data_IF_790707399368
#
_entry.id   IF_790707399368
#
_cell.length_a   1.000
_cell.length_b   1.000
_cell.length_c   1.000
_cell.angle_alpha   90.00
_cell.angle_beta   90.00
_cell.angle_gamma   90.00
#
_symmetry.space_group_name_H-M   'P 1'
#
loop_
_entity.id
_entity.type
_entity.pdbx_description
1 polymer ?
#
# COMPACT_ATOMS: atom_id res chain seq x y z
N UNK A 1 -19.10 -4.12 -18.60
CA UNK A 1 -19.28 -5.23 -17.81
C UNK A 1 -18.68 -6.56 -18.46
N UNK A 2 -17.19 -6.43 -18.52
CA UNK A 2 -16.48 -7.63 -19.08
C UNK A 2 -16.24 -9.17 -18.26
N UNK A 3 -16.46 -9.96 -18.00
CA UNK A 3 -16.43 -11.14 -17.55
C UNK A 3 -14.68 -12.03 -17.14
N UNK A 4 -14.18 -11.36 -16.67
CA UNK A 4 -12.78 -11.18 -15.98
C UNK A 4 -12.52 -13.17 -16.01
N UNK A 5 -13.79 -14.04 -15.07
CA UNK A 5 -13.69 -15.43 -15.21
C UNK A 5 -13.13 -16.23 -15.84
N UNK A 6 -13.32 -15.92 -17.43
CA UNK A 6 -12.90 -16.59 -17.99
C UNK A 6 -11.60 -16.64 -18.86
N UNK A 7 -10.42 -15.33 -18.14
CA UNK A 7 -9.56 -14.50 -19.04
C UNK A 7 -8.35 -15.57 -18.12
N UNK A 8 -8.23 -16.72 -18.18
CA UNK A 8 -7.41 -17.72 -17.81
C UNK A 8 -5.93 -16.84 -17.80
N UNK A 9 -5.53 -16.50 -18.91
CA UNK A 9 -4.06 -15.89 -19.38
C UNK A 9 -3.97 -14.41 -18.77
N UNK A 10 -4.91 -13.61 -18.16
CA UNK A 10 -4.96 -12.46 -17.27
C UNK A 10 -3.70 -12.50 -16.06
N UNK A 11 -2.75 -11.73 -16.23
CA UNK A 11 -1.75 -11.61 -14.90
C UNK A 11 -1.91 -9.99 -14.57
N UNK A 12 -2.84 -9.09 -15.03
CA UNK A 12 -2.45 -7.77 -15.12
C UNK A 12 -4.07 -7.25 -14.31
N UNK A 13 -4.62 -7.05 -13.73
CA UNK A 13 -5.82 -6.59 -13.31
C UNK A 13 -5.83 -4.84 -12.64
N UNK A 14 -6.85 -4.31 -12.97
CA UNK A 14 -7.46 -3.07 -12.07
C UNK A 14 -8.73 -2.97 -12.36
N UNK A 15 -9.69 -2.77 -10.32
CA UNK A 15 -10.49 -3.22 -10.68
C UNK A 15 -10.77 -2.07 -9.85
N UNK A 16 -11.69 -1.18 -9.45
CA UNK A 16 -13.04 -0.50 -9.04
C UNK A 16 -14.07 -1.24 -8.77
N UNK A 17 -14.20 -1.02 -6.96
CA UNK A 17 -15.05 -1.85 -6.53
C UNK A 17 -16.29 -0.71 -6.31
N UNK A 18 -17.22 -1.35 -6.15
CA UNK A 18 -18.60 -0.16 -5.91
C UNK A 18 -18.88 -1.01 -4.30
N UNK A 19 -18.87 -0.24 -3.19
CA UNK A 19 -18.64 0.07 -1.83
C UNK A 19 -20.08 -0.54 -1.74
N UNK A 20 -21.78 0.39 -2.64
CA UNK A 20 -22.74 0.01 -2.11
C UNK A 20 -23.91 -1.62 -2.86
N UNK A 21 -22.55 -2.38 -3.58
CA UNK A 21 -22.82 -3.69 -4.16
C UNK A 21 -22.36 -4.64 -3.73
N UNK A 22 -23.46 -5.37 -3.08
CA UNK A 22 -23.29 -6.75 -2.36
C UNK A 22 -22.88 -7.70 -3.48
N UNK A 23 -21.57 -8.73 -3.11
CA UNK A 23 -21.50 -10.06 -4.43
C UNK A 23 -20.58 -9.81 -5.98
N UNK A 24 -19.20 -9.22 -5.85
CA UNK A 24 -18.39 -9.04 -6.39
C UNK A 24 -17.60 -10.64 -6.96
N UNK A 25 -17.48 -10.37 -8.17
CA UNK A 25 -16.68 -11.76 -8.42
C UNK A 25 -15.31 -11.88 -8.17
N UNK A 26 -15.14 -13.59 -7.72
CA UNK A 26 -14.22 -13.38 -7.54
C UNK A 26 -12.72 -13.32 -8.26
N UNK A 27 -11.95 -12.51 -8.01
CA UNK A 27 -10.67 -11.90 -8.44
C UNK A 27 -9.84 -13.62 -9.10
N UNK A 28 -9.65 -13.35 -10.24
CA UNK A 28 -9.34 -14.36 -10.62
C UNK A 28 -7.11 -14.68 -9.64
N UNK A 29 -7.02 -16.06 -9.74
CA UNK A 29 -5.82 -16.12 -8.64
C UNK A 29 -4.47 -16.06 -9.21
N UNK A 30 -4.44 -16.43 -10.66
CA UNK A 30 -3.52 -16.26 -11.70
C UNK A 30 -2.72 -15.21 -11.64
N UNK A 31 -3.50 -14.08 -11.14
CA UNK A 31 -2.66 -12.57 -11.15
C UNK A 31 -1.70 -12.49 -10.35
N UNK A 32 -0.86 -11.58 -11.17
CA UNK A 32 0.90 -11.12 -10.68
C UNK A 32 1.01 -9.40 -10.23
N UNK A 33 -0.20 -8.84 -10.85
CA UNK A 33 -0.07 -7.23 -10.51
C UNK A 33 -2.09 -7.05 -10.27
N UNK A 34 -2.30 -6.36 -9.10
CA UNK A 34 -3.62 -6.13 -8.79
C UNK A 34 -3.41 -4.59 -8.38
N UNK A 35 -4.69 -3.83 -9.06
CA UNK A 35 -4.83 -2.43 -8.42
C UNK A 35 -6.19 -2.74 -7.94
N UNK A 36 -5.95 -2.55 -6.66
CA UNK A 36 -7.99 -2.31 -6.06
C UNK A 36 -8.53 -1.13 -5.44
N UNK A 37 -9.35 -0.72 -5.93
CA UNK A 37 -9.94 0.46 -5.77
C UNK A 37 -11.18 0.54 -4.55
N UNK A 38 -11.34 0.65 -3.60
CA UNK A 38 -12.94 0.54 -2.82
C UNK A 38 -12.78 -1.23 -2.91
N UNK A 39 -11.83 -1.68 -2.01
CA UNK A 39 -12.02 -3.31 -2.08
C UNK A 39 -13.38 -3.27 0.13
N UNK A 40 -14.04 -4.44 -0.14
CA UNK A 40 -14.30 -4.75 0.65
C UNK A 40 -13.37 -6.08 1.26
N UNK A 41 -14.07 -6.99 2.57
CA UNK A 41 -12.83 -7.93 3.66
C UNK A 41 -12.69 -8.86 2.73
N UNK A 42 -13.90 -9.44 1.91
CA UNK A 42 -13.46 -10.70 1.19
C UNK A 42 -12.78 -10.44 -0.38
N UNK A 43 -12.09 -9.39 -0.69
CA UNK A 43 -11.75 -8.96 -1.59
C UNK A 43 -10.16 -9.15 -1.00
N UNK A 44 -9.76 -8.83 -0.05
CA UNK A 44 -8.28 -8.64 0.81
C UNK A 44 -7.83 -10.06 1.24
N UNK A 45 -9.02 -10.82 1.43
CA UNK A 45 -8.66 -12.30 1.93
C UNK A 45 -8.71 -12.83 0.37
N UNK A 46 -9.30 -12.77 -1.06
CA UNK A 46 -8.83 -13.27 -2.05
C UNK A 46 -7.73 -13.12 -2.79
N UNK A 47 -7.22 -11.88 -2.07
CA UNK A 47 -5.67 -11.28 -2.44
C UNK A 47 -4.58 -11.99 -1.81
N UNK A 48 -5.11 -12.46 -0.72
CA UNK A 48 -4.02 -13.33 0.46
C UNK A 48 -3.77 -14.48 -0.39
N UNK A 49 -4.76 -14.65 -1.17
CA UNK A 49 -4.41 -16.62 -1.61
C UNK A 49 -3.45 -16.30 -2.64
N UNK A 50 -3.45 -15.00 -3.93
CA UNK A 50 -3.14 -15.43 -5.01
C UNK A 50 -1.20 -16.03 -4.83
N UNK A 51 -1.13 -16.81 -4.93
CA UNK A 51 0.64 -17.15 -4.86
C UNK A 51 1.79 -16.88 -5.91
N UNK A 52 0.55 -15.85 -7.11
CA UNK A 52 1.31 -15.70 -8.31
C UNK A 52 1.79 -13.77 -7.92
N UNK A 53 0.76 -13.13 -6.81
CA UNK A 53 0.87 -11.65 -6.81
C UNK A 53 2.12 -11.22 -6.57
N UNK A 54 2.96 -10.48 -7.04
CA UNK A 54 3.80 -9.73 -7.15
C UNK A 54 4.03 -7.84 -6.63
N UNK A 55 2.91 -7.71 -7.19
CA UNK A 55 2.47 -5.91 -7.60
C UNK A 55 1.09 -6.02 -7.06
N UNK A 56 0.73 -4.89 -5.74
CA UNK A 56 -0.77 -4.79 -5.50
C UNK A 56 -0.52 -3.29 -5.37
N UNK A 57 -1.73 -2.79 -5.79
CA UNK A 57 -2.40 -1.23 -5.15
C UNK A 57 -3.57 -1.63 -4.29
N UNK A 58 -3.73 -1.13 -3.30
CA UNK A 58 -4.75 -0.60 -2.37
C UNK A 58 -5.12 0.36 -1.84
N UNK A 59 -6.54 0.52 -2.39
CA UNK A 59 -6.69 2.14 -2.47
C UNK A 59 -8.28 2.23 -1.43
N UNK A 60 -8.61 3.38 -0.66
CA UNK A 60 -9.65 3.26 -0.19
C UNK A 60 -10.33 2.26 0.96
N UNK A 61 -9.92 1.25 1.20
CA UNK A 61 -10.92 0.25 2.10
C UNK A 61 -11.60 0.93 3.08
N UNK A 62 -13.03 0.99 3.15
CA UNK A 62 -13.63 1.48 3.87
C UNK A 62 -15.02 1.22 4.60
N UNK A 63 -14.84 -0.33 4.70
CA UNK A 63 -15.67 -1.28 5.47
C UNK A 63 -14.83 -1.25 7.18
N UNK A 64 -15.91 -1.23 8.15
CA UNK A 64 -15.10 -1.45 9.79
C UNK A 64 -14.84 -3.01 9.54
N UNK A 65 -13.83 -2.55 10.54
CA UNK A 65 -12.99 -3.67 11.40
C UNK A 65 -11.69 -4.23 10.45
N UNK A 66 -10.94 -4.72 11.67
CA UNK A 66 -10.00 -5.31 10.89
C UNK A 66 -9.34 -6.22 10.08
N UNK A 67 -8.24 -6.60 8.90
CA UNK A 67 -8.25 -7.80 8.10
C UNK A 67 -7.02 -7.55 8.78
N UNK A 68 -6.74 -9.15 9.30
CA UNK A 68 -5.27 -9.45 9.61
C UNK A 68 -4.85 -10.26 8.22
N UNK A 69 -3.60 -9.89 7.67
CA UNK A 69 -2.79 -9.87 6.80
C UNK A 69 -1.68 -11.10 7.25
N UNK A 70 -1.80 -12.59 7.32
CA UNK A 70 -1.26 -13.76 7.40
C UNK A 70 0.26 -13.57 6.56
N UNK A 71 1.20 -13.86 7.22
CA UNK A 71 2.43 -14.51 5.75
C UNK A 71 2.18 -15.11 5.36
N UNK A 72 2.43 -14.79 3.71
CA UNK A 72 2.13 -15.59 2.65
C UNK A 72 2.98 -16.34 2.56
N UNK A 73 2.28 -17.68 2.12
CA UNK A 73 2.17 -19.31 1.85
C UNK A 73 3.39 -19.41 0.80
N UNK A 74 3.36 -18.46 0.00
CA UNK A 74 4.12 -18.75 -1.48
C UNK A 74 4.21 -17.42 -2.55
N UNK A 75 5.26 -17.21 -2.70
CA UNK A 75 5.89 -15.91 -2.72
C UNK A 75 5.49 -14.71 -2.01
N UNK A 76 5.82 -13.30 -2.41
CA UNK A 76 5.63 -12.37 -1.34
C UNK A 76 5.78 -11.58 -2.57
N UNK A 77 4.92 -10.13 -2.17
CA UNK A 77 4.62 -8.77 -2.85
C UNK A 77 6.53 -8.33 -2.74
N UNK A 78 6.79 -8.07 -4.01
CA UNK A 78 7.87 -6.99 -4.74
C UNK A 78 7.31 -5.69 -4.22
N UNK A 79 6.31 -4.97 -4.56
CA UNK A 79 5.95 -3.59 -5.04
C UNK A 79 4.57 -3.93 -4.23
N UNK A 80 4.24 -3.00 -3.49
CA UNK A 80 2.76 -2.15 -2.70
C UNK A 80 2.73 -0.91 -2.55
N UNK A 81 1.66 -0.78 -3.37
CA UNK A 81 0.72 0.96 -3.20
C UNK A 81 0.10 1.20 -2.07
N UNK A 82 -0.08 1.53 -1.05
CA UNK A 82 -1.39 1.15 0.02
C UNK A 82 -1.90 2.66 0.02
N UNK A 83 -3.37 3.09 0.18
CA UNK A 83 -3.73 4.53 0.50
C UNK A 83 -4.84 3.67 1.07
N UNK A 84 -4.68 3.61 2.76
CA UNK A 84 -5.26 3.48 3.91
C UNK A 84 -5.35 4.45 4.55
N UNK A 85 -7.18 4.72 5.32
CA UNK A 85 -6.60 5.76 5.96
C UNK A 85 -6.52 5.48 7.11
N UNK A 86 -6.26 6.40 8.32
CA UNK A 86 -5.65 6.24 9.67
C UNK A 86 -6.74 5.11 10.91
N UNK A 87 -7.81 5.23 10.65
CA UNK A 87 -8.97 3.70 10.65
C UNK A 87 -8.49 3.07 10.69
N UNK A 88 -7.74 2.50 9.32
CA UNK A 88 -7.50 1.39 8.95
C UNK A 88 -6.10 0.77 9.31
N UNK A 89 -5.08 1.55 10.34
CA UNK A 89 -3.65 1.56 10.81
C UNK A 89 -2.72 0.32 10.58
N UNK A 90 -4.24 -0.33 11.87
CA UNK A 90 -3.96 -2.16 12.11
C UNK A 90 -3.77 -2.76 10.71
N UNK A 91 -4.31 -2.67 9.68
CA UNK A 91 -4.83 -3.28 8.50
C UNK A 91 -3.59 -2.76 8.02
N UNK A 92 -2.96 -1.71 8.01
CA UNK A 92 -1.54 -1.10 7.24
C UNK A 92 -0.24 -1.90 7.68
N UNK A 93 -0.59 -1.93 8.89
CA UNK A 93 0.69 -2.63 9.84
C UNK A 93 0.69 -4.09 9.53
N UNK A 94 -0.01 -4.61 9.99
CA UNK A 94 -0.39 -5.85 9.40
C UNK A 94 0.04 -6.44 7.75
N UNK A 95 -0.69 -5.63 6.93
CA UNK A 95 -0.49 -6.25 5.82
C UNK A 95 1.56 -5.53 5.11
N UNK A 96 1.75 -4.56 5.79
CA UNK A 96 3.16 -4.45 5.83
C UNK A 96 4.08 -5.50 6.39
N UNK A 97 3.91 -5.91 7.67
CA UNK A 97 4.67 -6.94 8.58
C UNK A 97 4.25 -8.21 7.77
N UNK A 98 3.37 -8.28 7.09
CA UNK A 98 2.99 -10.03 6.15
C UNK A 98 4.17 -10.44 5.07
N UNK A 99 4.48 -9.08 4.45
CA UNK A 99 5.10 -8.93 3.34
C UNK A 99 6.92 -8.07 3.39
N UNK A 100 7.37 -8.07 4.37
CA UNK A 100 8.31 -7.30 5.26
C UNK A 100 9.98 -7.94 4.71
N UNK A 101 9.49 -9.30 4.52
CA UNK A 101 10.75 -10.15 3.73
C UNK A 101 10.79 -10.22 2.24
N UNK A 102 9.80 -9.68 1.81
CA UNK A 102 9.78 -10.15 0.30
C UNK A 102 9.75 -8.44 -0.29
N UNK A 103 9.26 -7.76 -0.19
CA UNK A 103 8.88 -6.14 -0.55
C UNK A 103 10.01 -5.45 -0.51
N UNK A 104 10.05 -4.92 -1.62
CA UNK A 104 11.56 -3.85 -2.50
C UNK A 104 10.59 -2.59 -2.62
N UNK A 105 9.66 -2.42 -2.95
CA UNK A 105 8.70 -0.95 -2.68
C UNK A 105 8.41 -0.56 -2.41
N UNK A 106 8.35 -0.64 -1.39
CA UNK A 106 6.59 0.77 -1.27
C UNK A 106 6.17 1.78 -1.31
N UNK A 107 5.26 1.89 -1.17
CA UNK A 107 4.34 3.72 -1.94
C UNK A 107 3.20 3.72 -0.50
N UNK A 108 3.60 4.62 -0.14
CA UNK A 108 2.34 5.05 0.88
C UNK A 108 1.68 6.35 0.96
N UNK A 109 0.33 6.57 0.71
CA UNK A 109 -0.24 7.87 0.66
C UNK A 109 -0.45 8.40 2.27
N UNK A 110 -0.25 9.54 2.18
CA UNK A 110 -0.08 9.92 3.59
C UNK A 110 -0.01 11.44 3.69
N UNK A 111 -0.75 12.21 4.59
CA UNK A 111 -0.10 13.47 4.93
C UNK A 111 1.00 13.77 5.71
N UNK A 112 0.97 15.50 5.27
CA UNK A 112 2.19 15.97 5.81
C UNK A 112 2.06 16.12 6.84
N UNK A 113 0.49 16.83 7.29
CA UNK A 113 0.44 17.69 8.61
C UNK A 113 -1.09 16.89 9.04
N UNK A 114 -1.69 17.66 9.87
CA UNK A 114 -3.09 17.43 10.61
C UNK A 114 -4.04 18.27 9.73
N UNK A 115 -3.65 19.42 8.83
CA UNK A 115 -4.79 19.29 7.78
C UNK A 115 -5.71 18.14 6.89
N UNK A 116 -4.64 17.17 6.75
CA UNK A 116 -5.43 16.05 5.75
C UNK A 116 -5.25 14.75 6.80
N UNK A 117 -6.08 15.02 8.14
CA UNK A 117 -6.54 13.77 9.47
C UNK A 117 -6.60 12.61 9.07
N UNK A 118 -7.40 12.42 7.81
CA UNK A 118 -7.91 10.94 7.30
C UNK A 118 -6.36 10.43 6.77
N UNK A 119 -5.77 10.82 6.90
CA UNK A 119 -4.58 10.16 5.81
C UNK A 119 -3.11 10.82 6.50
N UNK A 120 -3.30 11.19 7.82
CA UNK A 120 -1.80 12.48 8.27
C UNK A 120 -1.63 11.32 9.75
N UNK A 121 -0.67 9.93 9.93
CA UNK A 121 0.07 9.03 10.27
C UNK A 121 0.95 9.88 11.05
N UNK A 122 0.87 10.53 12.22
CA UNK A 122 2.34 11.44 13.15
C UNK A 122 3.06 9.65 13.71
N UNK A 123 2.50 8.38 13.70
CA UNK A 123 3.71 7.44 14.10
C UNK A 123 3.95 6.83 12.86
N UNK A 124 3.90 7.32 11.63
CA UNK A 124 4.21 6.24 10.35
C UNK A 124 5.91 6.28 10.91
N UNK A 125 6.60 6.95 11.00
CA UNK A 125 7.89 6.00 11.58
C UNK A 125 8.03 5.26 12.30
N UNK A 126 7.54 5.04 13.60
CA UNK A 126 7.12 4.04 14.49
C UNK A 126 6.50 2.66 13.61
N UNK A 127 5.67 3.15 13.36
CA UNK A 127 4.90 2.09 12.54
C UNK A 127 5.57 1.25 11.55
N UNK A 128 6.73 1.95 10.81
CA UNK A 128 7.46 1.26 9.69
C UNK A 128 8.68 0.42 10.26
N UNK A 129 9.34 1.56 11.36
CA UNK A 129 10.87 0.92 12.07
C UNK A 129 10.43 -0.89 12.61
N UNK A 130 8.74 -0.85 13.25
CA UNK A 130 8.57 -2.02 13.74
C UNK A 130 8.19 -3.13 13.08
N UNK A 131 8.23 -3.24 11.49
CA UNK A 131 7.91 -4.01 10.41
C UNK A 131 8.64 -4.88 10.08
N UNK A 132 10.26 -4.38 10.34
CA UNK A 132 11.40 -5.49 9.99
C UNK A 132 11.36 -6.02 8.80
N UNK A 133 11.74 -4.47 7.75
CA UNK A 133 11.71 -4.91 6.40
C UNK A 133 13.00 -5.39 5.94
N UNK A 134 13.25 -6.36 5.55
CA UNK A 134 14.76 -7.15 4.92
C UNK A 134 14.96 -6.63 3.53
N UNK A 135 14.23 -7.09 2.47
CA UNK A 135 14.69 -6.45 1.09
C UNK A 135 14.11 -5.07 0.61
N UNK A 136 13.38 -4.22 1.62
CA UNK A 136 12.70 -3.16 0.92
C UNK A 136 14.42 -2.09 0.65
N UNK A 137 13.94 -1.68 -0.55
CA UNK A 137 14.74 -0.46 -1.10
C UNK A 137 14.24 0.72 -1.56
N UNK A 138 13.47 0.75 -1.93
CA UNK A 138 12.46 2.18 -1.84
C UNK A 138 11.22 2.45 -1.18
N UNK A 139 11.22 3.81 -0.28
CA UNK A 139 9.91 3.97 0.20
C UNK A 139 9.21 5.38 -0.52
N UNK A 140 8.23 5.33 -0.89
CA UNK A 140 8.07 6.56 -1.81
C UNK A 140 6.46 7.02 -0.80
N UNK A 141 6.54 8.06 -0.19
CA UNK A 141 5.85 9.18 0.00
C UNK A 141 5.01 9.79 -0.94
N UNK A 142 3.79 9.40 -1.17
CA UNK A 142 2.56 10.27 -1.96
C UNK A 142 1.66 10.65 -1.24
N UNK A 143 1.65 12.32 -1.62
CA UNK A 143 0.61 12.97 -0.79
C UNK A 143 -0.45 13.16 -1.78
N UNK A 144 -1.72 13.22 -1.55
CA UNK A 144 -3.15 13.01 -2.09
C UNK A 144 -3.37 14.01 -3.08
N UNK A 145 -3.01 15.24 -2.94
CA UNK A 145 -2.46 16.01 -3.97
C UNK A 145 -1.88 15.74 -4.97
N UNK A 146 -2.04 14.53 -5.72
CA UNK A 146 -1.00 13.75 -6.38
C UNK A 146 -0.23 14.22 -7.86
N UNK A 147 -1.53 15.47 -8.05
CA UNK A 147 -1.01 16.72 -9.18
C UNK A 147 -0.55 17.89 -8.73
N UNK A 148 -0.20 18.37 -7.33
CA UNK A 148 0.64 19.48 -7.17
C UNK A 148 2.15 19.01 -6.28
N UNK A 149 3.00 19.92 -6.91
CA UNK A 149 4.02 19.97 -6.33
C UNK A 149 4.02 20.22 -4.44
N UNK A 150 4.91 19.32 -4.01
CA UNK A 150 4.91 19.23 -2.51
C UNK A 150 5.16 20.99 -2.11
N UNK A 151 3.81 21.28 -1.31
CA UNK A 151 3.59 22.43 -0.96
C UNK A 151 4.58 22.51 0.58
N UNK A 152 4.82 21.86 1.32
CA UNK A 152 4.78 21.74 2.51
C UNK A 152 6.68 20.97 2.44
N UNK A 153 6.89 21.58 1.69
CA UNK A 153 8.36 20.76 1.51
C UNK A 153 9.39 20.77 3.05
N UNK A 154 9.28 21.31 2.88
CA UNK A 154 10.22 21.54 4.52
C UNK A 154 9.50 20.25 6.11
N UNK A 155 8.05 20.69 5.56
CA UNK A 155 7.65 19.14 7.13
C UNK A 155 7.84 18.10 6.40
N UNK A 156 7.67 17.88 4.96
CA UNK A 156 7.73 16.66 3.87
C UNK A 156 9.38 16.24 4.31
N UNK A 157 10.16 16.80 4.34
CA UNK A 157 11.59 16.81 4.71
C UNK A 157 11.65 16.05 6.04
N UNK A 158 11.53 16.63 7.04
CA UNK A 158 11.34 16.45 8.49
C UNK A 158 10.56 14.95 8.55
N UNK A 159 9.12 14.44 8.04
CA UNK A 159 8.90 13.26 7.89
C UNK A 159 10.12 12.49 7.25
N UNK A 160 10.33 12.05 6.20
CA UNK A 160 11.08 11.49 5.86
C UNK A 160 12.30 11.16 6.32
N UNK A 161 13.25 12.09 7.21
CA UNK A 161 14.34 12.26 7.99
C UNK A 161 13.96 11.50 8.96
N UNK A 162 12.56 11.53 9.75
CA UNK A 162 12.11 10.95 10.89
C UNK A 162 11.47 9.51 10.46
N UNK A 163 11.76 8.88 8.98
CA UNK A 163 11.24 7.55 8.61
C UNK A 163 12.49 6.91 8.51
N UNK A 164 13.49 7.93 7.59
CA UNK A 164 15.08 7.18 7.75
C UNK A 164 15.87 6.62 8.69
N UNK A 165 15.48 7.32 9.65
CA UNK A 165 16.26 7.21 10.92
C UNK A 165 15.71 5.66 11.87
N UNK A 166 14.91 5.24 11.32
CA UNK A 166 14.03 3.72 11.77
C UNK A 166 14.18 2.85 10.58
N UNK A 167 14.51 2.81 9.54
CA UNK A 167 14.54 2.13 8.50
C UNK A 167 16.33 1.85 8.28
N UNK A 168 16.28 0.65 7.40
CA UNK A 168 17.83 0.31 7.26
C UNK A 168 18.48 1.07 6.48
N UNK A 169 19.67 1.83 6.76
CA UNK A 169 20.46 2.61 6.18
C UNK A 169 20.55 2.52 4.05
N UNK A 170 20.15 1.33 3.87
CA UNK A 170 20.05 1.05 2.37
C UNK A 170 18.57 1.45 1.61
N UNK A 171 17.98 1.66 2.49
CA UNK A 171 16.41 2.23 2.33
C UNK A 171 16.21 3.64 1.11
N UNK A 172 16.31 3.84 0.03
CA UNK A 172 15.96 5.27 0.22
C UNK A 172 14.81 5.71 0.22
N UNK A 173 14.30 6.95 0.57
CA UNK A 173 13.25 7.35 1.01
C UNK A 173 13.14 8.69 0.23
N UNK A 174 12.07 8.83 -0.40
CA UNK A 174 11.53 9.47 -0.88
C UNK A 174 10.27 9.96 -0.95
N UNK A 175 9.89 11.75 -1.41
CA UNK A 175 8.38 11.77 -1.78
C UNK A 175 8.45 12.61 -3.19
N UNK A 176 7.16 11.66 -3.45
CA UNK A 176 6.89 11.85 -5.18
C UNK A 176 6.72 12.85 -5.51
N UNK A 177 6.26 14.25 -4.65
CA UNK A 177 5.99 15.43 -5.55
C UNK A 177 7.15 16.68 -4.68
N UNK A 178 8.45 16.26 -3.79
CA UNK A 178 9.29 16.62 -3.83
C UNK A 178 10.35 17.36 -4.88
N UNK A 179 10.86 18.66 -4.95
CA UNK A 179 11.85 18.44 -6.07
C UNK A 179 13.09 18.15 -5.43
N UNK A 180 14.08 17.34 -6.16
CA UNK A 180 14.84 16.74 -6.45
C UNK A 180 15.22 14.78 -5.75
N UNK A 181 13.89 14.47 -5.86
CA UNK A 181 13.33 13.01 -5.19
C UNK A 181 14.02 12.21 -6.73
N UNK A 182 14.68 12.12 -7.24
CA UNK A 182 15.04 11.52 -8.54
C UNK A 182 16.77 11.08 -8.04
N UNK A 183 17.02 9.90 -7.90
CA UNK A 183 18.21 9.22 -8.15
C UNK A 183 17.83 7.82 -8.58
#
# INVERSE_FOLDING_TARGET
>A
MQEVKGMTALKRLSVKCDYEMDGYPDLPFQLEELAIFYPCKSHLYNVQCMPGLRSLLVEDYLQDGDVAFPRPMHGGLLWLSVALNVDHRANLRSLLSAHAQSLQELQIYCGVNDGQEKWYFPDLPELLGTCGFQALRRLVLVHIEDESPCEEVDACLLQRRAIRKLLPPSVDVICKGCPGSVF
#
